data_IF_129952446505
#
_entry.id   IF_129952446505
#
_cell.length_a   1.000
_cell.length_b   1.000
_cell.length_c   1.000
_cell.angle_alpha   90.00
_cell.angle_beta   90.00
_cell.angle_gamma   90.00
#
_symmetry.space_group_name_H-M   'P 1'
#
loop_
_entity.id
_entity.type
_entity.pdbx_description
1 polymer ?
#
# COMPACT_ATOMS: atom_id res chain seq x y z
N UNK A 1 -0.35 -25.15 -8.96
CA UNK A 1 1.00 -24.94 -8.12
C UNK A 1 1.41 -23.88 -9.19
N UNK A 2 2.29 -23.27 -8.37
CA UNK A 2 3.51 -21.86 -8.66
C UNK A 2 4.68 -22.61 -9.23
N UNK A 3 5.44 -22.43 -10.46
CA UNK A 3 6.83 -22.69 -10.64
C UNK A 3 7.78 -21.36 -10.77
N UNK A 4 9.26 -21.69 -10.84
CA UNK A 4 9.63 -20.76 -10.86
C UNK A 4 9.72 -20.15 -12.39
N UNK A 5 9.92 -18.40 -12.27
CA UNK A 5 9.43 -18.13 -13.06
C UNK A 5 10.28 -16.81 -13.54
N UNK A 6 11.42 -16.99 -15.01
CA UNK A 6 11.99 -15.46 -15.10
C UNK A 6 11.61 -14.22 -15.50
N UNK A 7 11.52 -13.31 -14.84
CA UNK A 7 10.40 -12.11 -15.37
C UNK A 7 11.49 -10.71 -15.47
N UNK A 8 11.18 -9.89 -16.54
CA UNK A 8 11.94 -8.42 -16.84
C UNK A 8 11.39 -7.62 -16.45
N UNK A 9 12.58 -6.91 -15.30
CA UNK A 9 12.08 -5.45 -15.24
C UNK A 9 11.74 -4.66 -15.95
N UNK A 10 10.27 -3.84 -15.88
CA UNK A 10 10.25 -3.03 -16.91
C UNK A 10 10.68 -1.73 -16.94
N UNK A 11 11.18 -0.88 -15.76
CA UNK A 11 12.02 0.35 -15.61
C UNK A 11 13.81 0.00 -16.11
N UNK A 12 14.48 -1.74 -15.76
CA UNK A 12 15.45 -1.43 -16.24
C UNK A 12 15.87 -2.59 -17.03
N UNK A 13 14.98 -3.61 -17.52
CA UNK A 13 15.84 -4.27 -18.49
C UNK A 13 16.07 -5.65 -17.58
N UNK A 14 16.38 -5.37 -16.61
CA UNK A 14 17.11 -6.65 -15.72
C UNK A 14 16.22 -8.05 -15.88
N UNK A 15 16.84 -9.43 -16.17
CA UNK A 15 16.48 -10.42 -15.43
C UNK A 15 16.61 -10.93 -14.13
N UNK A 16 15.28 -11.61 -13.48
CA UNK A 16 15.17 -12.26 -12.38
C UNK A 16 13.73 -13.32 -11.94
N UNK A 17 14.70 -14.19 -11.21
CA UNK A 17 13.96 -15.30 -11.13
C UNK A 17 12.79 -14.92 -9.92
N UNK A 18 11.35 -15.40 -10.47
CA UNK A 18 10.35 -14.92 -9.53
C UNK A 18 10.03 -15.85 -9.03
N UNK A 19 10.60 -17.03 -7.93
CA UNK A 19 10.39 -18.22 -7.36
C UNK A 19 8.83 -18.81 -7.31
N UNK A 20 8.32 -20.06 -6.90
CA UNK A 20 7.24 -20.00 -6.59
C UNK A 20 7.29 -19.85 -5.29
N UNK A 21 7.89 -19.88 -4.58
CA UNK A 21 7.60 -19.16 -3.00
C UNK A 21 7.39 -17.77 -3.22
N UNK A 22 8.05 -16.62 -3.97
CA UNK A 22 7.86 -15.65 -3.64
C UNK A 22 6.13 -15.63 -4.65
N UNK A 23 5.60 -16.32 -5.52
CA UNK A 23 4.60 -16.11 -6.21
C UNK A 23 3.56 -16.52 -5.18
N UNK A 24 3.98 -17.72 -4.16
CA UNK A 24 2.60 -18.57 -2.89
C UNK A 24 2.55 -17.10 -2.25
N UNK A 25 3.79 -16.06 -1.90
CA UNK A 25 3.96 -15.28 -0.57
C UNK A 25 2.86 -14.27 -1.50
N UNK A 26 3.64 -13.56 -2.43
CA UNK A 26 2.54 -12.57 -3.03
C UNK A 26 1.12 -12.72 -3.37
N UNK A 27 0.43 -14.22 -3.76
CA UNK A 27 -0.61 -14.42 -3.61
C UNK A 27 -1.36 -14.41 -2.33
N UNK A 28 -0.59 -14.86 -1.29
CA UNK A 28 -1.28 -15.06 0.36
C UNK A 28 -1.35 -13.69 0.80
N UNK A 29 -0.52 -12.93 0.28
CA UNK A 29 -0.57 -11.30 0.52
C UNK A 29 -1.67 -11.02 0.05
N UNK A 30 -2.95 -11.26 -0.02
CA UNK A 30 -4.40 -10.80 -0.44
C UNK A 30 -4.15 -9.26 -0.34
N UNK A 31 -5.30 -8.62 -0.84
CA UNK A 31 -5.31 -6.74 -1.28
C UNK A 31 -5.64 -6.71 0.34
N UNK A 32 -4.84 -5.43 0.64
CA UNK A 32 -4.68 -5.29 2.34
C UNK A 32 -6.14 -4.23 1.98
N UNK A 33 -6.95 -4.32 2.78
CA UNK A 33 -8.25 -3.62 3.22
C UNK A 33 -8.29 -2.53 3.32
N UNK A 34 -8.81 -1.69 2.32
CA UNK A 34 -8.52 -0.30 2.40
C UNK A 34 -9.56 0.20 2.93
N UNK A 35 -9.35 1.09 3.69
CA UNK A 35 -10.87 2.04 4.66
C UNK A 35 -11.06 3.25 4.32
N UNK A 36 -11.99 3.75 3.89
CA UNK A 36 -12.60 5.19 3.29
C UNK A 36 -12.90 5.55 4.89
N UNK A 37 -11.85 7.14 4.67
CA UNK A 37 -12.21 8.08 6.10
C UNK A 37 -12.31 9.08 5.21
N UNK A 38 -12.76 10.21 5.99
CA UNK A 38 -12.71 11.64 5.82
C UNK A 38 -11.53 12.72 6.40
N UNK A 39 -11.22 12.94 5.90
CA UNK A 39 -9.80 13.63 6.12
C UNK A 39 -10.04 15.07 7.07
N UNK A 40 -9.53 14.92 8.86
CA UNK A 40 -9.96 15.87 9.37
C UNK A 40 -9.67 16.88 9.49
N UNK A 41 -8.50 17.23 8.38
CA UNK A 41 -7.91 18.37 8.19
C UNK A 41 -8.15 19.56 6.87
N UNK A 42 -8.81 18.56 6.24
CA UNK A 42 -9.92 19.10 4.85
C UNK A 42 -10.38 18.33 4.12
N UNK A 43 -11.43 17.55 5.10
CA UNK A 43 -12.68 17.03 4.42
C UNK A 43 -12.84 16.17 3.36
N UNK A 44 -11.79 15.58 2.40
CA UNK A 44 -11.75 15.24 1.97
C UNK A 44 -11.77 13.49 1.87
N UNK A 45 -12.13 12.26 0.79
CA UNK A 45 -11.70 11.42 1.24
C UNK A 45 -10.55 10.24 1.22
N UNK A 46 -9.78 9.88 2.15
CA UNK A 46 -8.31 9.43 2.41
C UNK A 46 -8.84 7.51 2.19
N UNK A 47 -8.22 7.07 1.67
CA UNK A 47 -7.76 5.72 1.83
C UNK A 47 -6.84 5.28 2.61
N UNK A 48 -7.32 4.34 3.82
CA UNK A 48 -6.21 3.36 5.17
C UNK A 48 -6.37 2.57 5.07
N UNK A 49 -4.96 1.43 5.22
CA UNK A 49 -4.85 0.07 5.18
C UNK A 49 -5.32 0.07 6.34
N UNK A 50 -6.05 0.88 7.14
CA UNK A 50 -6.35 0.46 8.90
C UNK A 50 -7.86 1.13 9.29
N UNK A 51 -8.55 0.34 9.64
CA UNK A 51 -10.04 0.48 10.53
C UNK A 51 -10.08 2.20 11.16
N UNK A 52 -10.30 3.24 10.11
CA UNK A 52 -10.32 4.26 11.08
C UNK A 52 -11.51 4.12 12.41
N UNK A 53 -10.43 4.81 13.82
CA UNK A 53 -11.47 4.57 14.58
C UNK A 53 -11.99 6.24 15.29
N UNK A 54 -12.75 6.25 15.92
CA UNK A 54 -13.53 7.51 16.31
C UNK A 54 -12.47 8.41 17.28
N UNK A 55 -11.79 7.79 17.89
CA UNK A 55 -10.76 8.05 19.22
C UNK A 55 -9.57 8.43 18.24
N UNK A 56 -8.65 8.78 16.90
CA UNK A 56 -7.77 9.04 15.78
C UNK A 56 -8.49 9.31 14.68
N UNK A 57 -7.82 10.88 14.60
CA UNK A 57 -8.36 11.65 13.47
C UNK A 57 -7.26 10.89 12.39
N UNK A 58 -7.89 10.67 10.99
CA UNK A 58 -7.20 10.10 9.87
C UNK A 58 -6.96 11.34 9.02
N UNK A 59 -5.73 11.40 8.61
CA UNK A 59 -5.37 12.60 7.43
C UNK A 59 -5.25 11.96 6.52
N UNK A 60 -5.17 12.62 4.93
CA UNK A 60 -4.92 12.01 3.96
C UNK A 60 -3.72 12.27 3.59
N UNK A 61 -2.70 11.77 2.69
CA UNK A 61 -1.30 11.53 2.12
C UNK A 61 -1.13 13.27 2.30
N UNK A 62 -1.78 14.05 1.65
CA UNK A 62 -1.06 15.26 1.55
C UNK A 62 -1.37 15.97 2.72
N UNK A 63 -2.32 15.95 3.64
CA UNK A 63 -2.66 16.88 4.90
C UNK A 63 -1.27 16.11 5.84
N UNK A 64 -0.98 14.43 5.79
CA UNK A 64 0.11 13.89 6.80
C UNK A 64 0.94 14.37 6.42
N UNK A 65 1.84 14.48 5.14
CA UNK A 65 3.09 15.51 4.39
C UNK A 65 3.08 16.58 5.24
N UNK A 66 2.43 17.67 5.15
CA UNK A 66 2.37 19.27 5.88
C UNK A 66 2.74 19.32 7.12
N UNK A 67 2.14 17.94 8.01
CA UNK A 67 2.16 18.39 9.59
C UNK A 67 3.31 17.56 9.46
N UNK A 68 4.06 16.86 9.21
CA UNK A 68 5.43 16.37 9.26
C UNK A 68 6.44 17.07 9.11
N UNK A 69 6.35 18.13 8.17
CA UNK A 69 7.14 18.95 7.87
C UNK A 69 7.52 20.04 8.29
N UNK A 70 6.26 20.83 9.04
CA UNK A 70 6.34 21.79 9.93
C UNK A 70 6.21 21.07 11.86
N UNK A 71 6.94 20.17 12.19
CA UNK A 71 7.23 19.59 13.18
C UNK A 71 8.89 18.79 13.35
#
# INVERSE_FOLDING_TARGET
>A
MYEDKTLVCKDCGKEFVFTAGEQEFYASRGTREMFEATCAACGKVARVPFQPREDRPVYCSECFAKMKENG
#
